data_IF_320573575071
#
_entry.id   IF_320573575071
#
_cell.length_a   1.000
_cell.length_b   1.000
_cell.length_c   1.000
_cell.angle_alpha   90.00
_cell.angle_beta   90.00
_cell.angle_gamma   90.00
#
_symmetry.space_group_name_H-M   'P 1'
#
loop_
_entity.id
_entity.type
_entity.pdbx_description
1 polymer ?
#
# COMPACT_ATOMS: atom_id res chain seq x y z
N UNK A 1 -11.29 -16.10 0.41
CA UNK A 1 -10.22 -14.53 -0.05
C UNK A 1 -9.20 -14.44 1.15
N UNK A 2 -7.54 -14.26 0.90
CA UNK A 2 -6.94 -13.94 1.87
C UNK A 2 -7.18 -12.68 2.37
N UNK A 3 -7.07 -12.18 3.70
CA UNK A 3 -7.15 -11.49 4.38
C UNK A 3 -5.52 -10.51 5.00
N UNK A 4 -5.20 -9.11 4.77
CA UNK A 4 -4.00 -8.40 5.31
C UNK A 4 -4.69 -7.57 5.98
N UNK A 5 -3.67 -6.57 6.82
CA UNK A 5 -4.24 -5.21 7.36
C UNK A 5 -2.37 -4.82 7.81
N UNK A 6 -2.86 -3.60 7.72
CA UNK A 6 -1.49 -2.82 8.46
C UNK A 6 -0.81 -2.82 9.85
N UNK A 7 0.20 -3.55 9.83
CA UNK A 7 1.25 -3.60 11.03
C UNK A 7 1.78 -1.88 11.43
N UNK A 8 1.21 -1.65 12.16
CA UNK A 8 1.89 -0.03 12.96
C UNK A 8 2.87 -0.13 13.58
N UNK A 9 3.66 0.96 13.30
CA UNK A 9 4.86 1.02 13.95
C UNK A 9 4.21 2.41 15.23
N UNK A 10 3.97 2.59 16.81
CA UNK A 10 4.00 3.90 17.23
C UNK A 10 2.74 4.56 17.19
N UNK A 11 1.28 3.87 16.53
CA UNK A 11 0.25 4.55 16.40
C UNK A 11 -0.76 3.99 17.25
N UNK A 12 -0.37 5.34 18.20
CA UNK A 12 -1.92 6.16 19.18
C UNK A 12 -2.64 6.89 18.45
N UNK A 13 -1.99 7.38 17.06
CA UNK A 13 -2.79 8.53 16.82
C UNK A 13 -2.57 8.43 15.24
N UNK A 14 -3.45 7.89 13.99
CA UNK A 14 -3.83 7.77 13.10
C UNK A 14 -4.39 9.45 12.51
N UNK A 15 -5.61 10.12 13.32
CA UNK A 15 -6.29 11.41 13.50
C UNK A 15 -5.14 12.30 13.71
N UNK A 16 -4.59 12.11 14.73
CA UNK A 16 -3.30 12.65 14.71
C UNK A 16 -2.47 13.02 13.75
N UNK A 17 -2.40 11.67 12.97
CA UNK A 17 -1.17 12.00 11.76
C UNK A 17 -2.06 12.36 10.44
N UNK A 18 -3.15 12.42 10.64
CA UNK A 18 -3.88 13.25 9.39
C UNK A 18 -3.86 14.69 9.78
N UNK A 19 -4.13 15.62 11.15
CA UNK A 19 -3.80 16.51 11.26
C UNK A 19 -2.54 16.53 11.29
N UNK A 20 -1.25 15.88 11.86
CA UNK A 20 0.03 15.87 11.73
C UNK A 20 0.31 16.09 9.90
N UNK A 21 -0.12 15.31 9.02
CA UNK A 21 0.31 15.48 7.93
C UNK A 21 -0.42 17.08 7.55
N UNK A 22 -1.51 17.15 7.72
CA UNK A 22 -1.82 18.20 7.45
C UNK A 22 -1.29 19.38 7.76
N UNK A 23 -0.87 19.34 9.05
CA UNK A 23 0.27 20.53 9.68
C UNK A 23 1.58 20.40 9.02
N UNK A 24 2.33 19.56 8.62
CA UNK A 24 3.17 19.38 7.75
C UNK A 24 3.12 19.72 6.26
N UNK A 25 2.13 20.01 5.91
CA UNK A 25 1.51 20.31 4.77
C UNK A 25 1.39 21.53 4.57
N UNK A 26 1.25 22.41 5.66
CA UNK A 26 0.56 23.57 5.92
C UNK A 26 1.95 24.39 6.99
N UNK A 27 3.21 23.61 6.80
CA UNK A 27 4.34 24.46 7.64
C UNK A 27 4.44 24.85 8.46
N UNK A 28 3.69 24.79 9.57
CA UNK A 28 3.33 24.25 11.25
C UNK A 28 3.93 23.29 11.64
N UNK A 29 4.99 22.91 11.77
CA UNK A 29 5.66 21.93 12.24
C UNK A 29 6.49 21.90 12.91
N UNK A 30 5.87 22.81 14.52
CA UNK A 30 6.59 23.67 15.63
C UNK A 30 5.92 22.72 16.64
N UNK A 31 5.12 21.75 16.64
CA UNK A 31 4.87 20.99 17.61
C UNK A 31 5.74 19.86 18.03
N UNK A 32 6.47 20.20 19.21
CA UNK A 32 7.60 19.06 19.49
C UNK A 32 6.97 17.65 19.98
N UNK A 33 5.51 18.10 20.31
CA UNK A 33 4.99 16.55 21.20
C UNK A 33 4.70 15.51 20.67
N UNK A 34 4.63 15.37 19.41
CA UNK A 34 4.22 13.63 19.03
C UNK A 34 5.39 13.51 18.62
N UNK A 35 6.40 13.60 19.57
CA UNK A 35 7.23 12.44 19.20
C UNK A 35 7.01 11.06 19.64
N UNK A 36 6.20 10.53 18.69
CA UNK A 36 5.98 8.75 19.13
C UNK A 36 7.47 8.73 18.76
N UNK A 37 7.46 7.59 19.86
CA UNK A 37 8.83 6.57 19.83
C UNK A 37 8.00 5.65 19.62
N UNK A 38 8.49 5.25 18.44
CA UNK A 38 7.96 3.71 17.97
C UNK A 38 8.31 2.21 19.15
N UNK A 39 8.00 1.69 19.57
CA UNK A 39 8.45 0.58 19.93
C UNK A 39 8.77 -0.86 19.57
N UNK A 40 9.60 -1.35 18.63
CA UNK A 40 9.71 -1.93 17.86
C UNK A 40 9.27 -3.59 18.92
N UNK A 41 8.99 -3.83 19.92
CA UNK A 41 8.31 -4.41 20.84
C UNK A 41 6.73 -4.53 20.38
N UNK A 42 5.82 -3.68 20.30
CA UNK A 42 4.78 -3.80 19.77
C UNK A 42 4.35 -4.12 18.49
N UNK A 43 5.42 -3.52 17.56
CA UNK A 43 5.76 -5.06 16.38
C UNK A 43 5.34 -6.07 16.55
N UNK A 44 6.40 -6.57 17.47
CA UNK A 44 6.17 -8.26 17.73
C UNK A 44 4.82 -8.82 18.56
N UNK A 45 3.91 -7.75 19.29
CA UNK A 45 2.80 -8.28 19.53
C UNK A 45 1.89 -8.18 19.01
N UNK A 46 2.22 -7.43 18.08
CA UNK A 46 1.07 -7.29 17.03
C UNK A 46 1.05 -8.08 15.73
N UNK A 47 2.32 -8.83 15.93
CA UNK A 47 2.04 -9.63 14.40
C UNK A 47 1.44 -10.75 15.04
N UNK A 48 2.01 -11.11 16.23
CA UNK A 48 1.76 -12.78 17.16
C UNK A 48 -0.39 -12.35 17.48
N UNK A 49 -0.51 -11.54 17.75
CA UNK A 49 -1.71 -10.79 17.79
C UNK A 49 -2.89 -10.87 16.91
N UNK A 50 -2.45 -10.27 15.69
CA UNK A 50 -2.93 -10.06 14.13
C UNK A 50 -2.89 -11.70 13.63
N UNK A 51 -2.03 -12.50 13.65
CA UNK A 51 -1.59 -14.13 13.35
C UNK A 51 -2.87 -15.14 14.19
N UNK A 52 -3.16 -15.11 15.78
CA UNK A 52 -4.23 -15.00 16.71
C UNK A 52 -5.51 -14.59 16.26
N UNK A 53 -5.67 -13.92 15.37
CA UNK A 53 -7.04 -12.94 15.10
C UNK A 53 -7.49 -13.64 13.60
N UNK A 54 -6.53 -14.25 12.96
CA UNK A 54 -7.09 -15.01 11.69
C UNK A 54 -6.42 -14.32 10.97
N UNK A 55 -5.49 -13.35 10.59
CA UNK A 55 -5.43 -12.78 9.50
C UNK A 55 -4.31 -13.48 8.71
N UNK A 56 -3.64 -13.30 7.48
CA UNK A 56 -3.44 -14.47 6.76
C UNK A 56 -1.87 -13.53 6.37
N UNK A 57 -1.70 -11.96 6.26
CA UNK A 57 -0.81 -11.21 6.18
C UNK A 57 -0.47 -9.94 6.73
N UNK A 58 0.02 -9.11 7.30
CA UNK A 58 0.58 -8.28 7.30
C UNK A 58 1.55 -7.40 6.42
N UNK A 59 1.22 -5.69 6.30
CA UNK A 59 1.67 -4.82 5.38
C UNK A 59 2.52 -3.50 6.09
N UNK A 60 3.11 -3.04 5.93
CA UNK A 60 3.86 -2.11 6.26
C UNK A 60 3.84 -0.91 4.78
N UNK A 61 3.87 0.40 5.24
CA UNK A 61 4.19 1.56 4.82
C UNK A 61 4.90 2.61 4.34
N UNK A 62 5.76 2.99 3.72
CA UNK A 62 6.59 4.15 4.15
C UNK A 62 5.99 5.20 4.37
N UNK A 63 6.39 5.78 5.53
CA UNK A 63 6.28 6.96 6.16
C UNK A 63 7.27 7.40 7.32
N UNK A 64 7.40 7.49 8.20
CA UNK A 64 8.11 8.04 9.43
C UNK A 64 9.40 7.45 9.61
N UNK A 65 9.70 6.08 9.28
CA UNK A 65 10.24 4.56 9.89
C UNK A 65 10.86 4.05 8.53
N UNK A 66 11.37 3.18 8.69
CA UNK A 66 11.99 1.93 7.05
C UNK A 66 10.47 1.43 6.81
N UNK A 67 10.72 1.01 5.84
CA UNK A 67 9.08 -0.14 5.66
C UNK A 67 9.67 -0.92 5.70
N UNK A 68 10.79 -1.71 5.74
CA UNK A 68 11.10 -3.17 5.85
C UNK A 68 11.73 -3.91 7.18
N UNK A 69 12.42 -2.98 7.81
CA UNK A 69 12.68 -3.47 9.66
C UNK A 69 11.52 -4.09 10.33
N UNK A 70 10.24 -3.43 9.79
CA UNK A 70 8.57 -4.24 10.91
C UNK A 70 8.30 -5.74 10.52
N UNK A 71 9.07 -5.91 9.38
CA UNK A 71 8.89 -6.86 8.40
C UNK A 71 9.57 -8.08 8.88
N UNK A 72 10.56 -7.94 8.79
CA UNK A 72 11.69 -8.73 9.45
C UNK A 72 11.15 -8.98 10.70
N UNK A 73 11.12 -8.08 11.80
CA UNK A 73 10.62 -8.59 13.11
C UNK A 73 9.17 -9.64 12.75
N UNK A 74 7.93 -8.62 12.19
CA UNK A 74 6.91 -9.66 12.30
C UNK A 74 7.22 -10.56 11.45
N UNK A 75 8.00 -11.02 10.81
CA UNK A 75 8.00 -12.67 10.12
C UNK A 75 8.99 -13.80 10.51
N UNK A 76 9.83 -12.97 11.62
CA UNK A 76 10.63 -13.90 12.79
C UNK A 76 10.01 -14.49 13.79
N UNK A 77 8.28 -13.63 14.42
CA UNK A 77 7.39 -14.56 15.24
C UNK A 77 6.55 -14.78 14.72
N UNK A 78 6.51 -14.64 13.98
CA UNK A 78 4.87 -14.86 12.85
C UNK A 78 4.88 -15.88 11.55
N UNK A 79 3.63 -16.79 11.71
CA UNK A 79 3.92 -17.39 10.00
C UNK A 79 2.90 -16.69 9.32
N UNK A 80 2.54 -15.03 9.38
CA UNK A 80 1.75 -14.10 8.67
C UNK A 80 2.89 -13.99 7.50
N UNK A 81 1.93 -13.95 6.30
CA UNK A 81 2.61 -13.24 4.79
C UNK A 81 2.85 -11.79 5.45
N UNK A 82 3.73 -11.40 4.96
CA UNK A 82 4.43 -9.86 4.99
C UNK A 82 5.00 -9.36 3.67
N UNK A 83 4.42 -7.68 3.38
CA UNK A 83 4.69 -7.08 1.78
C UNK A 83 4.59 -5.64 3.01
N UNK A 84 5.85 -5.34 1.44
CA UNK A 84 5.74 -3.78 1.52
C UNK A 84 4.48 -3.41 0.99
N UNK A 85 3.99 -2.42 1.18
CA UNK A 85 1.98 -1.77 0.33
C UNK A 85 2.53 -0.24 0.57
N UNK A 86 3.49 0.80 -0.04
CA UNK A 86 4.44 0.09 -0.75
C UNK A 86 5.83 0.45 -0.37
N UNK A 87 6.85 0.11 -0.65
CA UNK A 87 8.22 0.90 -0.55
C UNK A 87 8.77 1.49 -1.29
N UNK A 88 8.89 2.73 -1.61
CA UNK A 88 8.54 3.84 -2.17
C UNK A 88 10.09 3.65 -3.19
N UNK A 89 10.15 3.14 -4.29
CA UNK A 89 11.33 2.81 -5.19
C UNK A 89 12.06 3.90 -6.05
N UNK A 90 11.50 5.15 -6.26
CA UNK A 90 12.28 5.81 -7.22
C UNK A 90 13.73 6.65 -6.74
N UNK A 91 13.79 6.79 -5.25
CA UNK A 91 15.02 7.04 -4.59
C UNK A 91 15.60 5.59 -4.10
N UNK A 92 15.73 4.60 -4.42
CA UNK A 92 16.78 3.24 -4.11
C UNK A 92 16.92 2.93 -5.68
N UNK A 93 17.94 2.13 -5.43
CA UNK A 93 18.94 1.52 -6.20
C UNK A 93 17.94 0.33 -6.37
N UNK A 94 17.83 -0.44 -7.86
CA UNK A 94 17.57 -1.92 -8.19
C UNK A 94 18.03 -2.99 -7.22
N UNK A 95 19.67 -2.96 -6.73
CA UNK A 95 20.44 -4.09 -6.28
C UNK A 95 20.06 -3.52 -4.58
N UNK A 96 19.50 -2.39 -4.14
CA UNK A 96 19.31 -2.09 -2.56
C UNK A 96 17.76 -3.16 -2.59
N UNK A 97 16.61 -2.51 -3.63
CA UNK A 97 15.51 -3.67 -3.51
C UNK A 97 15.59 -4.90 -3.28
N UNK A 98 16.59 -5.44 -4.24
CA UNK A 98 16.84 -6.79 -4.25
C UNK A 98 17.10 -7.27 -3.17
N UNK A 99 18.25 -7.27 -2.59
CA UNK A 99 18.92 -7.54 -0.97
C UNK A 99 17.58 -7.24 0.21
N UNK A 100 17.12 -6.14 -0.05
CA UNK A 100 16.05 -6.02 1.09
C UNK A 100 14.96 -7.06 0.88
N UNK A 101 14.72 -7.26 -0.38
CA UNK A 101 13.61 -8.43 -0.90
C UNK A 101 14.36 -9.99 -0.44
N UNK A 102 15.41 -10.10 -1.20
CA UNK A 102 15.96 -11.40 -0.66
C UNK A 102 16.29 -12.07 1.14
N UNK A 103 16.56 -10.79 1.84
CA UNK A 103 16.68 -11.05 3.17
C UNK A 103 15.47 -10.94 4.02
N UNK A 104 14.26 -10.19 3.03
CA UNK A 104 13.33 -10.79 3.83
C UNK A 104 12.51 -11.84 3.51
N UNK A 105 12.77 -12.40 2.02
CA UNK A 105 12.58 -13.94 1.48
C UNK A 105 12.89 -14.80 2.23
N UNK A 106 14.08 -14.67 3.13
CA UNK A 106 14.71 -15.47 3.77
C UNK A 106 14.42 -15.99 5.05
N UNK A 107 13.94 -14.45 5.66
CA UNK A 107 13.74 -14.76 7.29
C UNK A 107 12.13 -14.95 7.28
N UNK A 108 11.17 -14.45 6.39
CA UNK A 108 10.02 -15.00 5.93
C UNK A 108 9.52 -16.39 5.59
N UNK A 109 10.59 -17.14 5.28
CA UNK A 109 11.02 -18.78 4.78
C UNK A 109 10.08 -19.19 3.56
N UNK A 110 9.79 -17.71 2.84
CA UNK A 110 8.79 -17.84 1.06
C UNK A 110 7.56 -17.10 1.63
N UNK A 111 7.25 -16.33 2.46
CA UNK A 111 6.39 -15.49 2.88
C UNK A 111 6.24 -13.80 2.54
N UNK A 112 7.07 -13.49 1.90
CA UNK A 112 7.43 -11.84 1.49
C UNK A 112 7.33 -11.51 0.20
N UNK A 113 6.95 -10.36 -0.15
CA UNK A 113 5.95 -10.04 -1.02
C UNK A 113 6.78 -8.36 -1.36
N UNK A 114 7.32 -7.65 -2.25
CA UNK A 114 7.64 -6.58 -2.58
C UNK A 114 7.27 -6.11 -3.34
N UNK A 115 6.02 -5.39 -2.57
CA UNK A 115 5.21 -3.64 -3.43
C UNK A 115 6.05 -3.04 -3.12
N UNK A 116 6.17 -2.29 -4.44
CA UNK A 116 6.72 -0.95 -4.75
C UNK A 116 5.68 0.00 -5.10
N UNK A 117 6.06 1.35 -5.14
CA UNK A 117 5.55 2.28 -5.64
C UNK A 117 6.29 3.85 -6.46
N UNK A 118 5.83 4.60 -7.04
CA UNK A 118 7.03 6.13 -7.07
C UNK A 118 6.65 6.87 -6.39
N UNK A 119 5.80 6.97 -5.73
CA UNK A 119 5.55 8.05 -4.92
C UNK A 119 4.84 9.19 -5.80
N UNK A 120 4.90 10.71 -5.16
CA UNK A 120 4.78 11.96 -6.03
C UNK A 120 5.88 12.76 -6.35
N UNK A 121 5.98 13.70 -7.41
CA UNK A 121 7.11 14.35 -7.46
C UNK A 121 7.90 15.23 -6.43
N UNK A 122 6.59 16.20 -5.46
CA UNK A 122 7.30 17.13 -4.68
C UNK A 122 7.80 16.22 -3.47
N UNK A 123 7.50 15.03 -3.11
CA UNK A 123 8.11 13.66 -1.96
C UNK A 123 9.44 13.10 -2.87
N UNK A 124 9.65 12.90 -3.76
CA UNK A 124 10.75 12.56 -4.52
C UNK A 124 11.98 13.71 -4.43
N UNK A 125 11.50 15.10 -5.04
CA UNK A 125 12.41 15.93 -5.55
C UNK A 125 12.88 16.81 -3.99
N UNK A 126 11.93 16.91 -3.40
CA UNK A 126 12.09 17.81 -2.13
C UNK A 126 12.33 17.06 -0.96
N UNK A 127 11.92 15.72 -0.25
CA UNK A 127 11.95 15.23 0.81
C UNK A 127 13.43 14.00 0.81
N UNK A 128 13.24 13.34 -0.48
CA UNK A 128 14.18 12.03 -0.92
C UNK A 128 15.32 12.75 -1.12
N UNK A 129 14.95 13.69 -1.74
CA UNK A 129 16.46 14.69 -2.91
C UNK A 129 16.16 13.48 -4.28
N UNK A 130 15.66 12.99 -4.82
CA UNK A 130 15.74 11.98 -5.85
C UNK A 130 15.62 12.87 -7.30
N UNK A 131 16.08 12.58 -8.54
CA UNK A 131 15.28 13.30 -9.68
C UNK A 131 14.00 12.68 -10.17
N UNK A 132 13.02 13.64 -10.23
CA UNK A 132 11.47 13.27 -10.91
C UNK A 132 11.96 13.31 -12.46
N UNK A 133 11.50 12.01 -12.82
CA UNK A 133 11.48 11.82 -14.65
C UNK A 133 11.12 10.62 -15.09
N UNK A 134 10.15 10.61 -16.09
CA UNK A 134 9.43 8.97 -16.74
C UNK A 134 9.18 8.11 -15.58
N UNK A 135 8.23 8.50 -14.47
CA UNK A 135 7.93 7.57 -13.47
C UNK A 135 7.07 6.27 -14.27
N UNK A 136 6.99 5.82 -15.42
CA UNK A 136 6.35 4.95 -15.57
C UNK A 136 7.17 4.13 -16.15
N UNK A 137 7.75 4.57 -16.98
CA UNK A 137 9.18 4.02 -17.70
C UNK A 137 10.26 3.45 -16.79
N UNK A 138 10.20 4.33 -15.64
CA UNK A 138 10.97 4.60 -14.42
C UNK A 138 11.15 2.94 -13.40
N UNK A 139 9.48 2.79 -13.33
CA UNK A 139 8.74 1.98 -12.51
C UNK A 139 8.73 0.33 -13.01
N UNK A 140 9.26 0.61 -14.00
CA UNK A 140 9.19 -0.30 -15.44
C UNK A 140 10.79 -0.93 -15.17
N UNK A 141 11.95 -0.16 -15.49
CA UNK A 141 13.08 -0.68 -15.10
C UNK A 141 13.54 -1.02 -14.05
N UNK A 142 12.84 -0.55 -13.03
CA UNK A 142 13.25 -0.64 -11.87
C UNK A 142 12.75 -2.20 -11.25
N UNK A 143 11.40 -2.61 -11.70
CA UNK A 143 11.11 -4.11 -11.74
C UNK A 143 11.75 -4.71 -12.68
N UNK A 144 12.43 -4.77 -13.97
CA UNK A 144 12.80 -5.34 -14.93
C UNK A 144 14.10 -5.94 -14.08
N UNK A 145 15.22 -4.33 -14.03
CA UNK A 145 16.23 -4.63 -12.99
C UNK A 145 16.26 -5.08 -11.88
N UNK A 146 15.54 -5.45 -10.98
CA UNK A 146 15.42 -6.09 -9.49
C UNK A 146 15.26 -7.63 -10.29
N UNK A 147 14.24 -8.11 -10.78
CA UNK A 147 13.85 -9.20 -11.15
C UNK A 147 15.09 -9.76 -12.05
N UNK A 148 15.83 -9.32 -12.46
CA UNK A 148 17.02 -9.96 -13.37
C UNK A 148 18.65 -10.00 -12.43
N UNK A 149 18.68 -8.94 -11.33
CA UNK A 149 19.34 -9.25 -9.96
C UNK A 149 19.00 -10.59 -9.53
N UNK A 150 17.49 -10.85 -9.13
CA UNK A 150 17.30 -11.82 -8.16
C UNK A 150 17.55 -13.14 -8.97
N UNK A 151 16.96 -12.98 -10.29
CA UNK A 151 17.36 -14.23 -11.44
C UNK A 151 19.05 -14.36 -10.97
N UNK A 152 19.51 -13.69 -11.51
CA UNK A 152 21.08 -13.90 -11.59
C UNK A 152 21.73 -14.41 -10.05
N UNK A 153 21.04 -14.17 -8.75
CA UNK A 153 21.76 -14.78 -7.36
C UNK A 153 20.75 -15.93 -7.66
N UNK A 154 19.25 -16.29 -7.96
CA UNK A 154 18.91 -17.68 -8.16
C UNK A 154 19.66 -18.84 -9.22
N UNK A 155 19.55 -18.54 -10.05
CA UNK A 155 20.10 -19.05 -11.02
C UNK A 155 22.00 -19.38 -11.68
N UNK A 156 22.48 -18.28 -11.19
CA UNK A 156 23.87 -18.45 -11.33
C UNK A 156 24.62 -18.05 -12.12
N UNK A 157 23.44 -17.23 -13.37
CA UNK A 157 23.66 -16.83 -14.44
C UNK A 157 24.33 -15.26 -14.84
N UNK A 158 24.80 -14.83 -15.92
CA UNK A 158 25.32 -13.07 -15.61
C UNK A 158 24.40 -12.42 -15.44
N UNK A 159 24.67 -11.29 -14.72
CA UNK A 159 23.95 -10.12 -14.75
C UNK A 159 23.74 -9.19 -15.88
N UNK A 160 23.20 -9.44 -16.51
CA UNK A 160 22.88 -8.17 -18.01
C UNK A 160 21.73 -7.76 -18.25
N UNK A 161 21.55 -6.58 -17.23
CA UNK A 161 20.38 -5.43 -17.32
C UNK A 161 20.98 -4.33 -17.98
N UNK A 162 20.39 -3.51 -19.65
CA UNK A 162 20.94 -2.38 -19.66
C UNK A 162 19.21 -1.85 -20.17
N UNK A 163 18.93 -0.71 -19.62
CA UNK A 163 17.67 0.02 -20.16
C UNK A 163 18.67 1.55 -20.20
N UNK A 164 17.43 2.50 -20.06
CA UNK A 164 17.23 4.09 -20.26
C UNK A 164 17.92 4.58 -18.96
N UNK A 165 17.66 3.86 -17.70
CA UNK A 165 17.89 4.37 -16.35
C UNK A 165 18.30 3.74 -15.49
N UNK A 166 18.56 2.42 -15.91
CA UNK A 166 19.05 1.03 -14.84
C UNK A 166 20.20 0.77 -15.74
N UNK A 167 21.46 0.25 -15.32
CA UNK A 167 22.31 -0.32 -15.96
C UNK A 167 23.16 -1.81 -15.03
N UNK A 168 22.63 -2.89 -15.37
CA UNK A 168 23.96 -3.79 -14.35
C UNK A 168 23.85 -4.69 -14.74
N UNK A 169 25.81 -4.69 -15.42
CA UNK A 169 26.09 -5.44 -16.31
C UNK A 169 27.20 -6.37 -15.68
N UNK A 170 27.60 -6.56 -14.12
CA UNK A 170 28.79 -6.57 -13.58
C UNK A 170 27.86 -7.13 -12.35
N UNK A 171 28.19 -8.77 -11.73
CA UNK A 171 27.67 -8.59 -10.65
C UNK A 171 28.96 -9.22 -9.76
N UNK A 172 29.53 -8.53 -8.80
CA UNK A 172 30.46 -8.72 -7.82
C UNK A 172 29.94 -9.92 -7.16
N UNK A 173 30.80 -10.94 -6.80
CA UNK A 173 30.53 -11.82 -6.02
C UNK A 173 30.77 -11.44 -4.44
N UNK A 174 30.88 -10.44 -4.04
CA UNK A 174 31.14 -9.62 -2.49
C UNK A 174 29.04 -9.40 -2.42
N UNK A 175 28.74 -8.92 -3.13
CA UNK A 175 27.19 -8.70 -3.36
C UNK A 175 26.13 -9.85 -3.48
N UNK A 176 26.92 -10.81 -4.48
CA UNK A 176 25.86 -12.13 -4.12
C UNK A 176 25.32 -13.01 -3.08
N UNK A 177 24.14 -12.95 -2.40
CA UNK A 177 23.97 -14.05 -1.80
C UNK A 177 24.03 -15.20 -1.99
N UNK A 178 24.12 -15.65 -3.67
CA UNK A 178 23.69 -17.21 -3.85
C UNK A 178 22.06 -17.37 -3.75
N UNK A 179 21.70 -18.60 -4.37
CA UNK A 179 20.25 -18.98 -4.26
C UNK A 179 19.54 -18.50 -3.40
N UNK A 180 18.35 -18.09 -2.86
CA UNK A 180 17.47 -18.22 -1.57
C UNK A 180 17.43 -19.32 -1.73
N UNK A 181 17.13 -20.34 -0.88
CA UNK A 181 16.05 -21.39 -0.36
C UNK A 181 14.55 -22.00 -0.95
N UNK A 182 13.83 -20.56 -0.69
CA UNK A 182 12.44 -20.27 -0.96
C UNK A 182 12.07 -19.45 -1.78
N UNK A 183 13.16 -19.34 -2.94
CA UNK A 183 13.11 -18.48 -4.32
C UNK A 183 12.68 -17.31 -4.54
N UNK A 184 12.23 -16.79 -5.60
CA UNK A 184 12.20 -15.44 -5.56
C UNK A 184 10.96 -14.55 -4.85
N UNK A 185 10.95 -13.60 -4.61
CA UNK A 185 9.49 -13.17 -4.05
C UNK A 185 9.35 -12.47 -5.12
N UNK A 186 7.71 -12.70 -5.21
CA UNK A 186 6.69 -11.72 -5.91
C UNK A 186 7.10 -10.16 -5.72
N UNK A 187 7.34 -9.47 -7.16
CA UNK A 187 7.11 -7.87 -7.12
C UNK A 187 5.66 -7.30 -7.58
N UNK A 188 5.43 -6.49 -6.69
CA UNK A 188 4.04 -6.19 -6.87
C UNK A 188 4.28 -4.37 -6.92
N UNK A 189 3.54 -3.96 -7.42
CA UNK A 189 3.38 -2.13 -8.02
C UNK A 189 1.66 -1.62 -7.50
N UNK A 190 2.28 -0.63 -6.17
CA UNK A 190 0.98 0.31 -6.45
C UNK A 190 1.07 1.22 -7.78
N UNK A 191 0.39 1.15 -7.76
CA UNK A 191 -0.66 2.07 -9.30
C UNK A 191 -1.90 2.75 -9.38
N UNK A 192 -1.81 3.49 -9.91
CA UNK A 192 -3.66 4.22 -9.85
C UNK A 192 -4.11 4.97 -11.65
N UNK A 193 -2.83 5.59 -11.64
CA UNK A 193 -3.64 5.85 -13.56
C UNK A 193 -3.08 4.56 -14.44
N UNK A 194 -3.96 4.61 -15.68
CA UNK A 194 -3.88 3.56 -16.26
C UNK A 194 -2.54 2.94 -17.11
N UNK A 195 -1.70 4.08 -17.36
CA UNK A 195 -0.33 4.02 -18.38
C UNK A 195 0.54 3.20 -16.74
N UNK A 196 0.45 3.28 -15.74
CA UNK A 196 1.06 2.69 -14.73
C UNK A 196 0.62 1.57 -14.44
N UNK A 197 -0.65 1.36 -14.26
CA UNK A 197 -1.71 -0.36 -14.20
C UNK A 197 -1.60 -1.05 -15.26
N UNK A 198 -1.20 -0.73 -16.77
CA UNK A 198 -1.07 -1.43 -17.78
C UNK A 198 0.28 -1.88 -17.67
N UNK A 199 1.61 -1.00 -17.82
CA UNK A 199 2.47 -1.32 -17.19
C UNK A 199 3.20 -2.05 -16.13
N UNK A 200 2.34 -2.04 -15.31
CA UNK A 200 2.53 -3.12 -13.94
C UNK A 200 1.56 -4.34 -14.27
N UNK A 201 1.00 -4.39 -15.17
CA UNK A 201 0.96 -6.13 -15.66
C UNK A 201 1.23 -6.39 -16.44
N UNK A 202 2.17 -6.00 -17.36
CA UNK A 202 2.73 -6.21 -18.65
C UNK A 202 4.23 -6.90 -17.24
N UNK A 203 4.31 -6.26 -16.36
CA UNK A 203 5.91 -6.47 -16.50
C UNK A 203 6.01 -7.44 -14.45
N UNK A 204 5.23 -6.71 -13.88
CA UNK A 204 5.11 -6.83 -12.44
C UNK A 204 4.38 -8.35 -11.95
N UNK A 205 4.13 -9.08 -10.79
CA UNK A 205 3.45 -10.23 -10.49
C UNK A 205 2.07 -9.87 -9.91
N UNK A 206 1.78 -8.27 -9.33
CA UNK A 206 0.42 -8.25 -9.22
C UNK A 206 0.66 -6.50 -8.95
N UNK A 207 -0.58 -6.31 -8.47
CA UNK A 207 -1.55 -4.69 -8.66
C UNK A 207 -1.37 -4.46 -7.22
N UNK A 208 -1.29 -3.78 -6.40
CA UNK A 208 -1.82 -3.14 -5.65
C UNK A 208 -2.13 -2.11 -5.82
N UNK A 209 -3.99 -1.96 -5.47
CA UNK A 209 -4.88 -0.91 -5.50
C UNK A 209 -4.80 -0.15 -4.68
N UNK A 210 -4.66 0.92 -5.31
CA UNK A 210 -4.55 2.49 -3.90
C UNK A 210 -5.83 2.10 -3.45
N UNK A 211 -5.74 2.52 -1.96
CA UNK A 211 -7.11 2.63 -0.97
C UNK A 211 -7.91 3.43 -1.01
N UNK A 212 -7.59 4.69 -1.67
CA UNK A 212 -8.55 5.64 -2.37
C UNK A 212 -9.48 5.07 -3.59
N UNK A 213 -9.63 3.96 -3.76
CA UNK A 213 -10.47 3.85 -4.92
C UNK A 213 -11.80 3.30 -4.91
N UNK A 214 -13.01 3.57 -5.69
CA UNK A 214 -14.44 3.18 -5.76
C UNK A 214 -14.40 1.66 -6.07
N UNK A 215 -15.70 0.74 -6.02
CA UNK A 215 -15.61 -0.17 -6.95
C UNK A 215 -15.80 0.14 -8.31
N UNK A 216 -16.37 1.29 -8.61
CA UNK A 216 -16.64 1.38 -9.89
C UNK A 216 -14.97 1.81 -10.78
N UNK A 217 -14.35 2.75 -10.06
CA UNK A 217 -13.19 2.50 -10.69
C UNK A 217 -12.26 1.33 -10.71
N UNK A 218 -12.37 0.17 -9.63
CA UNK A 218 -11.63 -0.95 -10.10
C UNK A 218 -12.07 -1.86 -11.33
N UNK A 219 -13.47 -1.62 -11.65
CA UNK A 219 -14.27 -2.05 -12.72
C UNK A 219 -13.86 -1.51 -13.90
N UNK A 220 -14.33 -0.11 -13.80
CA UNK A 220 -14.25 0.28 -15.23
C UNK A 220 -12.79 0.93 -15.49
N UNK A 221 -11.71 0.91 -14.86
CA UNK A 221 -10.18 1.92 -14.93
C UNK A 221 -9.28 0.97 -15.00
N UNK A 222 -9.55 0.21 -13.47
CA UNK A 222 -8.03 -0.90 -13.17
C UNK A 222 -7.91 -1.73 -13.55
N UNK A 223 -9.51 -2.56 -14.02
CA UNK A 223 -9.41 -4.27 -14.93
C UNK A 223 -8.91 -4.02 -16.01
N UNK A 224 -9.54 -2.92 -17.15
CA UNK A 224 -9.47 -3.18 -18.44
C UNK A 224 -8.13 -2.57 -18.49
N UNK A 225 -7.13 -1.58 -17.54
CA UNK A 225 -5.95 -1.63 -17.89
C UNK A 225 -4.93 -2.77 -17.37
N UNK A 226 -5.44 -3.25 -16.34
CA UNK A 226 -4.92 -5.18 -15.94
C UNK A 226 -4.44 -5.94 -17.38
N UNK A 227 -6.33 -5.83 -17.90
CA UNK A 227 -5.82 -7.16 -19.09
C UNK A 227 -5.96 -6.20 -20.42
N UNK A 228 -5.27 -5.35 -20.65
CA UNK A 228 -4.20 -4.66 -21.95
C UNK A 228 -2.99 -4.95 -21.50
N UNK A 229 -2.85 -5.00 -20.27
CA UNK A 229 -0.86 -4.99 -20.16
C UNK A 229 -0.89 -6.91 -20.06
N UNK A 230 -1.50 -7.77 -19.62
CA UNK A 230 -1.35 -9.01 -19.67
C UNK A 230 -1.46 -9.33 -20.92
N UNK A 231 -2.57 -8.86 -21.66
CA UNK A 231 -2.33 -9.23 -22.93
C UNK A 231 -1.54 -8.94 -23.67
N UNK A 232 -0.98 -7.66 -23.61
CA UNK A 232 0.48 -6.81 -24.27
C UNK A 232 1.46 -8.08 -24.21
N UNK A 233 1.53 -8.17 -22.74
CA UNK A 233 2.73 -9.47 -22.61
C UNK A 233 2.54 -10.99 -22.80
N UNK A 234 1.09 -11.27 -23.41
CA UNK A 234 1.46 -12.94 -23.33
C UNK A 234 0.97 -13.30 -21.94
N UNK A 235 0.09 -12.58 -21.25
CA UNK A 235 0.27 -13.37 -19.73
C UNK A 235 -1.01 -14.06 -19.17
N UNK A 236 -1.19 -15.08 -18.31
CA UNK A 236 -2.46 -15.43 -18.25
C UNK A 236 -2.82 -14.01 -16.59
N UNK A 237 -4.38 -14.10 -16.53
CA UNK A 237 -5.18 -13.50 -15.21
C UNK A 237 -4.58 -14.21 -13.75
N UNK A 238 -4.26 -15.55 -14.06
CA UNK A 238 -3.61 -16.32 -12.65
C UNK A 238 -2.52 -16.67 -12.56
N UNK A 239 -1.54 -15.63 -13.16
CA UNK A 239 -0.04 -15.45 -13.35
C UNK A 239 -0.34 -13.58 -12.14
N UNK A 240 -1.37 -13.43 -12.14
CA UNK A 240 -1.12 -11.68 -11.48
C UNK A 240 -2.23 -11.33 -10.30
N UNK A 241 -1.01 -11.70 -9.15
CA UNK A 241 -2.13 -11.37 -8.11
C UNK A 241 -2.96 -9.30 -8.16
N UNK A 242 -3.77 -9.17 -7.85
CA UNK A 242 -4.87 -8.04 -7.52
C UNK A 242 -4.98 -8.12 -6.11
N UNK A 243 -4.50 -7.16 -5.30
CA UNK A 243 -4.63 -6.77 -4.02
C UNK A 243 -5.43 -5.61 -3.97
N UNK A 244 -6.47 -5.83 -3.07
CA UNK A 244 -7.03 -4.04 -2.46
C UNK A 244 -7.12 -3.94 -1.83
N UNK A 245 -6.93 -2.89 -1.74
CA UNK A 245 -6.41 -2.04 -0.25
C UNK A 245 -8.31 -1.27 0.32
N UNK A 246 -8.45 -1.56 1.03
CA UNK A 246 -10.02 -1.07 1.25
C UNK A 246 -9.93 -0.44 2.72
N UNK A 247 -10.52 0.80 2.43
CA UNK A 247 -10.79 1.73 3.56
C UNK A 247 -12.05 1.18 4.60
N UNK A 248 -12.20 1.03 5.54
CA UNK A 248 -12.84 0.60 6.29
C UNK A 248 -13.84 1.41 7.24
N UNK A 249 -14.33 1.78 7.97
CA UNK A 249 -15.29 2.52 9.01
C UNK A 249 -16.04 1.25 9.53
N UNK A 250 -15.27 0.96 10.96
CA UNK A 250 -16.20 -0.15 11.50
C UNK A 250 -15.73 0.03 13.18
N UNK A 251 -16.96 -0.24 13.85
CA UNK A 251 -16.51 0.25 15.59
C UNK A 251 -18.28 -1.31 15.83
N UNK A 252 -17.59 -1.55 17.20
CA UNK A 252 -18.87 -2.71 17.76
C UNK A 252 -20.25 -1.61 18.48
N UNK A 253 -19.47 0.00 19.02
CA UNK A 253 -20.64 0.83 19.46
C UNK A 253 -20.73 1.83 18.41
N UNK A 254 -22.21 2.30 18.84
CA UNK A 254 -22.44 4.18 18.07
C UNK A 254 -20.94 4.60 18.33
N UNK A 255 -20.68 4.93 19.44
CA UNK A 255 -18.89 6.01 19.93
C UNK A 255 -18.37 5.55 18.98
N UNK A 256 -17.39 4.47 18.80
CA UNK A 256 -16.36 3.59 18.01
C UNK A 256 -16.82 3.72 16.61
N UNK A 257 -17.69 3.24 16.15
CA UNK A 257 -18.94 3.87 14.90
C UNK A 257 -18.32 5.41 14.05
N UNK A 258 -18.52 6.34 15.54
CA UNK A 258 -18.39 7.84 14.59
C UNK A 258 -17.17 8.12 14.93
N UNK A 259 -16.12 7.59 15.72
CA UNK A 259 -14.51 7.81 15.35
C UNK A 259 -14.30 7.27 14.32
N UNK A 260 -14.49 6.25 14.09
CA UNK A 260 -14.21 5.35 12.68
C UNK A 260 -14.48 6.05 11.59
N UNK A 261 -15.50 6.44 11.64
CA UNK A 261 -16.60 7.55 10.60
C UNK A 261 -15.64 8.62 10.18
N UNK A 262 -15.03 9.67 11.45
CA UNK A 262 -14.75 10.82 11.62
C UNK A 262 -13.29 10.70 11.02
N UNK A 263 -12.09 9.72 11.33
CA UNK A 263 -11.08 9.12 11.06
C UNK A 263 -11.02 8.73 8.89
N UNK A 264 -12.45 8.16 8.59
CA UNK A 264 -12.20 7.78 7.53
C UNK A 264 -12.36 9.13 6.36
N UNK A 265 -13.37 9.84 7.25
CA UNK A 265 -13.59 11.43 6.25
C UNK A 265 -12.54 11.93 6.46
N UNK A 266 -11.76 11.89 7.51
CA UNK A 266 -10.32 12.61 7.43
C UNK A 266 -9.23 12.51 6.29
N UNK A 267 -9.49 11.08 6.25
CA UNK A 267 -8.35 10.44 5.44
C UNK A 267 -9.10 10.98 3.46
N UNK A 268 -10.33 10.65 3.76
CA UNK A 268 -10.83 10.77 2.32
C UNK A 268 -10.79 12.23 2.10
N UNK A 269 -10.94 13.10 2.88
CA UNK A 269 -10.63 14.35 2.49
C UNK A 269 -9.50 15.09 2.02
N UNK A 270 -8.56 14.43 2.60
CA UNK A 270 -7.22 14.60 2.46
C UNK A 270 -6.08 13.66 0.86
N UNK A 271 -6.89 12.56 0.95
CA UNK A 271 -7.40 11.96 -0.57
C UNK A 271 -7.61 12.54 -1.47
N UNK A 272 -9.11 13.50 -1.42
CA UNK A 272 -9.77 14.18 -2.55
C UNK A 272 -9.55 15.77 -2.91
N UNK A 273 -8.05 15.92 -2.13
CA UNK A 273 -7.94 17.09 -2.54
C UNK A 273 -6.72 16.97 -2.95
N UNK A 274 -5.92 15.94 -3.14
CA UNK A 274 -4.99 15.68 -4.01
C UNK A 274 -5.09 15.63 -5.49
N UNK A 275 -4.40 16.61 -6.21
CA UNK A 275 -4.71 16.80 -7.92
C UNK A 275 -4.56 15.30 -8.37
N UNK A 276 -3.89 14.71 -7.64
CA UNK A 276 -3.77 13.22 -8.66
C UNK A 276 -4.71 12.34 -8.67
N UNK A 277 -5.61 12.44 -7.16
CA UNK A 277 -6.88 11.54 -7.83
C UNK A 277 -8.15 12.48 -8.53
N UNK A 278 -7.78 13.60 -8.99
CA UNK A 278 -8.89 14.03 -9.49
C UNK A 278 -10.12 13.19 -10.34
N UNK A 279 -8.77 12.53 -11.37
CA UNK A 279 -10.15 11.51 -12.13
C UNK A 279 -10.34 10.67 -11.58
N UNK A 280 -10.78 10.16 -10.46
CA UNK A 280 -11.44 9.36 -9.73
C UNK A 280 -12.54 10.20 -9.48
N UNK A 281 -12.34 11.09 -8.75
CA UNK A 281 -13.53 12.05 -8.11
C UNK A 281 -14.51 12.46 -9.35
N UNK A 282 -13.75 12.37 -10.81
CA UNK A 282 -14.56 12.91 -11.70
C UNK A 282 -15.16 11.49 -12.27
N UNK A 283 -15.15 10.43 -11.98
CA UNK A 283 -15.66 9.49 -12.32
C UNK A 283 -16.68 9.14 -11.14
N UNK A 284 -16.74 9.66 -9.89
CA UNK A 284 -17.39 9.55 -8.75
C UNK A 284 -18.33 10.86 -9.13
N UNK A 285 -18.53 11.52 -9.81
CA UNK A 285 -18.98 12.95 -9.99
C UNK A 285 -18.67 14.15 -8.48
N UNK A 286 -17.91 13.81 -8.48
CA UNK A 286 -17.48 14.43 -7.01
C UNK A 286 -16.38 15.38 -7.42
N UNK A 287 -16.24 15.98 -8.38
CA UNK A 287 -15.14 16.93 -9.15
C UNK A 287 -15.69 18.46 -8.39
N UNK A 288 -16.70 18.72 -7.95
CA UNK A 288 -16.69 20.54 -7.16
C UNK A 288 -16.28 19.74 -5.95
N UNK A 289 -16.71 18.56 -5.26
CA UNK A 289 -15.78 18.55 -4.17
C UNK A 289 -14.63 18.51 -4.26
N UNK A 290 -13.60 17.79 -4.84
CA UNK A 290 -12.64 17.65 -5.23
C UNK A 290 -11.70 19.11 -5.26
N UNK A 291 -12.52 20.09 -6.35
CA UNK A 291 -12.13 21.52 -6.36
C UNK A 291 -12.07 22.54 -4.67
N UNK A 292 -12.96 21.92 -3.93
CA UNK A 292 -13.22 22.89 -3.00
C UNK A 292 -12.29 22.31 -1.88
N UNK A 293 -12.13 20.93 -1.78
CA UNK A 293 -11.02 20.28 -0.64
C UNK A 293 -9.90 20.59 -1.28
N UNK A 294 -9.38 21.00 -2.42
CA UNK A 294 -8.21 21.58 -3.25
C UNK A 294 -7.93 22.55 -2.26
N UNK A 295 -9.01 23.88 -2.66
CA UNK A 295 -8.72 24.99 -2.29
C UNK A 295 -8.58 25.01 -0.62
N UNK A 296 -9.40 24.23 0.22
CA UNK A 296 -9.36 24.32 1.70
C UNK A 296 -8.05 23.67 1.97
N UNK A 297 -7.50 22.96 1.52
CA UNK A 297 -5.97 22.37 1.41
C UNK A 297 -4.85 23.41 1.20
N UNK A 298 -5.25 24.33 0.05
CA UNK A 298 -4.13 25.40 0.07
C UNK A 298 -4.04 26.60 1.12
N UNK A 299 -5.36 26.54 1.62
CA UNK A 299 -5.69 27.61 2.63
C UNK A 299 -5.57 27.15 3.40
N UNK A 300 -5.03 25.72 3.77
CA UNK A 300 -4.70 25.28 5.18
C UNK A 300 -5.91 24.80 5.96
N UNK A 301 -7.13 25.12 5.65
CA UNK A 301 -8.57 24.75 6.50
C UNK A 301 -8.69 23.22 6.28
N UNK A 302 -7.36 22.42 6.82
CA UNK A 302 -7.83 20.67 6.97
C UNK A 302 -8.65 20.46 7.96
N UNK A 303 -8.97 21.24 8.97
CA UNK A 303 -10.21 20.70 9.91
C UNK A 303 -11.54 20.68 9.13
N UNK A 304 -11.96 21.80 8.08
CA UNK A 304 -13.08 22.04 7.39
C UNK A 304 -13.31 20.89 6.45
N UNK A 305 -12.05 20.38 5.82
CA UNK A 305 -11.97 19.37 4.98
C UNK A 305 -13.27 18.15 5.03
N UNK A 306 -12.68 17.44 6.35
CA UNK A 306 -13.48 16.24 7.00
C UNK A 306 -15.31 16.74 7.03
N UNK A 307 -15.27 17.80 7.03
CA UNK A 307 -16.83 18.14 7.37
C UNK A 307 -17.21 18.42 5.73
N UNK A 308 -16.86 18.20 4.69
CA UNK A 308 -17.26 18.33 3.64
C UNK A 308 -17.50 16.68 3.00
N UNK A 309 -16.92 15.39 3.88
CA UNK A 309 -17.21 14.26 3.02
C UNK A 309 -18.65 13.87 3.70
N UNK A 310 -19.62 13.72 2.88
CA UNK A 310 -21.17 13.00 3.32
C UNK A 310 -21.06 11.45 3.09
N UNK A 311 -22.11 11.41 3.57
CA UNK A 311 -22.18 9.81 3.55
C UNK A 311 -22.33 8.71 2.40
N UNK A 312 -22.56 9.85 1.27
CA UNK A 312 -22.50 8.86 0.02
C UNK A 312 -20.90 8.83 -0.18
N UNK A 313 -20.49 10.08 -0.12
CA UNK A 313 -18.76 9.88 -0.29
C UNK A 313 -18.10 9.24 0.03
N UNK A 314 -18.53 9.09 1.84
CA UNK A 314 -17.86 7.63 2.85
C UNK A 314 -18.21 6.58 2.10
N UNK A 315 -19.44 6.13 1.85
CA UNK A 315 -19.91 4.78 1.39
C UNK A 315 -19.48 4.09 -0.17
N UNK A 316 -19.01 5.87 -1.03
CA UNK A 316 -18.45 4.94 -2.91
C UNK A 316 -17.11 4.70 -2.23
N UNK A 317 -16.11 5.20 -1.29
CA UNK A 317 -14.54 5.01 -1.25
C UNK A 317 -14.35 4.23 0.10
N UNK A 318 -15.18 3.80 0.72
CA UNK A 318 -15.02 3.20 2.02
C UNK A 318 -16.23 2.04 1.99
N UNK A 319 -15.89 0.87 2.96
CA UNK A 319 -16.54 0.04 4.05
C UNK A 319 -16.97 0.24 5.02
N UNK A 320 -18.24 0.84 5.40
CA UNK A 320 -18.92 0.97 6.96
C UNK A 320 -20.10 0.20 7.27
N UNK A 321 -19.74 -1.11 8.06
CA UNK A 321 -20.24 -1.86 8.58
C UNK A 321 -19.68 -2.22 9.79
N UNK A 322 -20.81 -3.02 10.31
CA UNK A 322 -20.34 -3.50 11.99
C UNK A 322 -19.22 -4.59 11.90
N UNK A 323 -18.91 -4.70 12.92
CA UNK A 323 -17.58 -5.61 12.67
C UNK A 323 -17.44 -7.03 11.94
N UNK A 324 -18.68 -7.61 11.98
CA UNK A 324 -19.13 -9.25 11.84
C UNK A 324 -19.72 -9.26 10.48
N UNK A 325 -19.94 -8.14 9.71
CA UNK A 325 -20.29 -7.85 8.29
C UNK A 325 -19.57 -7.24 7.45
N UNK A 326 -17.85 -6.81 7.51
CA UNK A 326 -17.09 -6.08 7.37
C UNK A 326 -16.71 -7.22 5.95
N UNK A 327 -16.93 -8.59 6.50
CA UNK A 327 -15.96 -9.88 5.56
C UNK A 327 -16.98 -9.67 4.28
N UNK A 328 -18.20 -9.48 4.60
CA UNK A 328 -19.87 -10.13 3.62
C UNK A 328 -19.51 -8.61 2.68
N UNK A 329 -19.63 -7.70 3.66
CA UNK A 329 -19.64 -6.20 2.33
C UNK A 329 -18.43 -5.83 1.76
N UNK A 330 -17.24 -6.42 1.92
CA UNK A 330 -15.94 -6.71 1.20
C UNK A 330 -15.68 -7.57 0.11
N UNK A 331 -16.59 -8.53 0.18
CA UNK A 331 -16.64 -9.82 -0.22
C UNK A 331 -17.74 -9.22 -1.33
N UNK A 332 -18.98 -8.23 -1.27
CA UNK A 332 -19.89 -8.40 -2.23
C UNK A 332 -19.41 -7.04 -2.79
N UNK A 333 -18.00 -6.04 -2.42
CA UNK A 333 -17.79 -5.41 -3.62
C UNK A 333 -16.43 -5.90 -4.41
N UNK A 334 -15.72 -6.74 -4.01
CA UNK A 334 -14.18 -7.09 -4.28
C UNK A 334 -14.01 -8.57 -4.74
N UNK A 335 -14.94 -9.54 -4.19
CA UNK A 335 -14.83 -10.98 -4.07
C UNK A 335 -14.57 -11.51 -5.45
N UNK A 336 -14.76 -11.25 -6.47
CA UNK A 336 -15.05 -11.22 -7.57
C UNK A 336 -13.53 -10.94 -8.91
N UNK A 337 -13.07 -9.86 -8.52
CA UNK A 337 -11.80 -9.40 -8.76
C UNK A 337 -10.48 -9.50 -8.10
N UNK A 338 -10.51 -9.21 -6.72
CA UNK A 338 -9.35 -9.15 -5.85
C UNK A 338 -9.00 -10.55 -5.59
N UNK A 339 -7.59 -10.59 -5.99
CA UNK A 339 -7.41 -11.98 -5.23
C UNK A 339 -7.13 -12.42 -3.72
N UNK A 340 -6.60 -10.87 -2.88
CA UNK A 340 -6.16 -10.65 -1.56
C UNK A 340 -6.79 -8.94 -1.36
N UNK A 341 -7.63 -8.95 0.00
CA UNK A 341 -7.77 -7.94 0.56
C UNK A 341 -7.04 -7.48 1.50
N UNK A 342 -6.94 -6.21 1.66
CA UNK A 342 -6.24 -5.41 3.09
C UNK A 342 -7.02 -4.43 3.61
N UNK A 343 -7.34 -4.80 4.79
CA UNK A 343 -8.11 -3.91 5.73
C UNK A 343 -7.10 -2.60 6.30
N UNK A 344 -7.80 -1.39 6.23
CA UNK A 344 -7.14 -0.08 5.77
C UNK A 344 -7.98 0.43 7.19
N UNK A 345 -7.48 1.27 8.39
CA UNK A 345 -8.38 1.44 9.42
C UNK A 345 -7.79 2.72 9.85
N UNK A 346 -7.98 4.03 9.26
CA UNK A 346 -7.27 5.72 9.52
C UNK A 346 -7.65 5.92 10.78
N UNK A 347 -8.27 4.84 11.98
CA UNK A 347 -8.57 5.34 13.19
C UNK A 347 -7.81 4.74 14.21
N UNK A 348 -7.77 5.53 15.58
CA UNK A 348 -7.44 4.23 16.44
C UNK A 348 -8.21 3.22 16.86
N UNK A 349 -7.67 2.21 16.68
CA UNK A 349 -8.37 0.09 16.85
C UNK A 349 -7.80 -0.70 17.61
N UNK A 350 -8.00 -1.30 18.65
CA UNK A 350 -7.41 -2.29 18.87
C UNK A 350 -7.22 -3.93 18.38
N UNK A 351 -6.44 -4.27 18.64
CA UNK A 351 -6.19 -5.88 18.19
C UNK A 351 -7.94 -6.31 17.96
N UNK A 352 -8.02 -6.22 19.10
CA UNK A 352 -9.85 -6.93 19.18
C UNK A 352 -10.59 -6.56 18.38
N UNK A 353 -10.79 -5.34 17.57
CA UNK A 353 -11.58 -4.80 16.53
C UNK A 353 -11.29 -5.44 15.40
N UNK A 354 -9.61 -5.46 14.90
CA UNK A 354 -9.74 -6.02 13.68
C UNK A 354 -9.45 -7.31 13.64
N UNK A 355 -9.33 -7.88 14.85
CA UNK A 355 -10.21 -9.41 15.19
C UNK A 355 -11.15 -9.65 14.56
N UNK A 356 -12.04 -8.98 15.43
CA UNK A 356 -13.99 -8.78 14.79
C UNK A 356 -14.18 -8.42 13.57
N UNK A 357 -13.69 -7.73 13.02
CA UNK A 357 -13.11 -7.23 11.57
C UNK A 357 -13.09 -8.03 10.28
N UNK A 358 -12.21 -9.05 10.88
CA UNK A 358 -11.70 -10.02 10.23
C UNK A 358 -12.68 -11.59 10.10
N UNK A 359 -13.33 -11.48 11.07
CA UNK A 359 -14.01 -12.67 11.16
C UNK A 359 -15.00 -12.67 10.00
N UNK A 360 -14.80 -14.09 9.50
CA UNK A 360 -15.68 -14.09 7.88
C UNK A 360 -14.65 -14.08 6.85
N UNK A 361 -13.49 -13.77 6.82
CA UNK A 361 -12.76 -13.75 5.68
C UNK A 361 -12.13 -15.35 5.83
N UNK A 362 -11.91 -16.36 7.58
CA UNK A 362 -11.15 -17.60 7.15
C UNK A 362 -12.42 -18.64 6.67
N UNK A 363 -13.71 -18.50 6.54
CA UNK A 363 -14.74 -19.63 6.02
C UNK A 363 -14.65 -19.04 4.35
N UNK A 364 -14.01 -19.01 3.58
CA UNK A 364 -13.79 -19.51 2.07
C UNK A 364 -12.72 -20.34 1.46
#
# INVERSE_FOLDING_TARGET
MKVGTLLRLGLSDIAGRAAGLAALYAGRADDPQVVLRPSYDEVVDQARSLEAAGFDAVFTIESSHDVFLPLALAASVSGLEVMTNVAIALPRSPLHLAHAAYDLQLISEGRFALGIGSQVRPVIERAFSAPWSHPVERMREIVLATKAILACWQGGGPLEFSGRFYRHTFMNPGFSPGPNPYGIPPVLIGALGPRMTTMTAEVADGLLVHPFSSERFVRERVLPAVDAGLGAAGRDRASFSLVSNVIVATGRTDAEMAVAEAGVRALLAFYGSTPTYRPLMELEGCLDLHLELNRLAKDGRFADMATRIDDGVLETFAVRARPGEVAKAIAARYGDVADRVNLYLPYPAGTDLFAAAATGFAAG
#
